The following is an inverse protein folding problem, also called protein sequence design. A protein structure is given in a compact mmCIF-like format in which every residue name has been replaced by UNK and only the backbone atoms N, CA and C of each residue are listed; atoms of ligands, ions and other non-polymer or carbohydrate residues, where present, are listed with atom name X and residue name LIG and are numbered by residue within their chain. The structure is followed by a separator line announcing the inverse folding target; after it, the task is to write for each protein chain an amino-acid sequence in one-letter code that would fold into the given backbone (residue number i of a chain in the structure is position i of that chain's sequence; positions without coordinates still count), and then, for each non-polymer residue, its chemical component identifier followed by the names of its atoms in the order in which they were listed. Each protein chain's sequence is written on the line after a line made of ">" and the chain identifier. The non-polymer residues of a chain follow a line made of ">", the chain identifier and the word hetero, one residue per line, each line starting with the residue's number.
data_IF_436324987315
#
_entry.id   IF_436324987315
#
_cell.length_a   1.000
_cell.length_b   1.000
_cell.length_c   1.000
_cell.angle_alpha   90.00
_cell.angle_beta   90.00
_cell.angle_gamma   90.00
#
_symmetry.space_group_name_H-M   'P 1'
#
loop_
_entity.id
_entity.type
_entity.pdbx_description
1 polymer ?
#
# COMPACT_ATOMS: atom_id res chain seq x y z
N UNK A 1 26.08 -25.67 -0.08
CA UNK A 1 26.33 -24.05 0.01
C UNK A 1 25.51 -23.02 0.01
N UNK A 2 24.99 -22.24 1.44
CA UNK A 2 23.90 -20.94 0.89
C UNK A 2 25.08 -19.82 1.20
N UNK A 3 24.81 -18.83 0.00
CA UNK A 3 25.22 -17.87 0.31
C UNK A 3 24.51 -16.52 0.80
N UNK A 4 24.60 -16.42 2.36
CA UNK A 4 24.13 -15.58 3.51
C UNK A 4 24.20 -13.84 3.17
N UNK A 5 23.59 -13.24 3.57
CA UNK A 5 23.32 -11.84 3.30
C UNK A 5 24.90 -11.66 4.87
N UNK A 6 25.83 -10.86 4.78
CA UNK A 6 26.28 -9.90 5.96
C UNK A 6 25.37 -9.54 6.71
N UNK A 7 25.85 -9.28 8.16
CA UNK A 7 25.32 -8.35 8.96
C UNK A 7 25.17 -7.22 8.64
N UNK A 8 25.97 -6.73 8.20
CA UNK A 8 26.18 -4.97 6.86
C UNK A 8 24.93 -4.91 6.56
N UNK A 9 24.80 -5.87 5.58
CA UNK A 9 23.95 -5.51 4.21
C UNK A 9 22.56 -6.11 5.33
N UNK A 10 22.29 -7.10 6.11
CA UNK A 10 20.67 -7.35 7.10
C UNK A 10 20.64 -6.05 7.64
N UNK A 11 21.54 -5.24 8.06
CA UNK A 11 21.20 -3.93 8.85
C UNK A 11 20.66 -2.79 7.91
N UNK A 12 21.45 -2.60 6.83
CA UNK A 12 21.40 -1.60 5.88
C UNK A 12 19.78 -1.74 5.22
N UNK A 13 19.49 -3.00 4.93
CA UNK A 13 18.11 -3.48 4.29
C UNK A 13 17.10 -2.91 5.55
N UNK A 14 17.18 -3.12 7.00
CA UNK A 14 16.33 -3.08 7.78
C UNK A 14 16.20 -1.97 7.72
N UNK A 15 17.34 -0.69 7.63
CA UNK A 15 17.05 0.62 7.77
C UNK A 15 16.85 1.73 6.95
N UNK A 16 17.29 0.85 5.48
CA UNK A 16 16.42 1.63 4.05
C UNK A 16 15.13 1.58 4.16
N UNK A 17 14.36 0.47 5.19
CA UNK A 17 12.75 0.50 5.14
C UNK A 17 11.87 0.71 6.45
N UNK A 18 13.33 1.63 7.24
CA UNK A 18 12.80 2.37 8.69
C UNK A 18 11.83 0.82 9.62
N UNK A 19 12.94 -0.07 9.68
CA UNK A 19 12.81 -1.31 10.08
C UNK A 19 10.99 -1.95 9.88
N UNK A 20 10.62 -1.13 9.04
CA UNK A 20 8.86 -1.53 8.73
C UNK A 20 9.19 -3.17 6.98
N UNK A 21 7.68 -4.18 7.45
CA UNK A 21 7.83 -5.10 6.55
C UNK A 21 7.56 -4.77 4.93
N UNK A 22 8.73 -4.78 4.03
CA UNK A 22 8.43 -4.65 2.32
C UNK A 22 7.67 -5.07 2.22
N UNK A 23 6.74 -5.97 2.81
CA UNK A 23 5.42 -6.40 2.36
C UNK A 23 4.12 -5.00 2.04
N UNK A 24 4.08 -4.89 0.72
CA UNK A 24 2.93 -3.56 1.32
C UNK A 24 1.94 -3.63 1.94
N UNK A 25 1.06 -4.86 2.09
CA UNK A 25 -0.29 -4.77 3.12
C UNK A 25 0.48 -5.38 4.63
N UNK A 26 1.32 -5.42 4.77
CA UNK A 26 1.93 -6.07 6.18
C UNK A 26 2.35 -4.64 6.52
N UNK A 27 3.37 -4.28 6.41
CA UNK A 27 4.30 -2.53 6.95
C UNK A 27 4.44 -2.53 8.32
N UNK A 28 3.94 -4.09 8.97
CA UNK A 28 4.43 -3.54 10.24
C UNK A 28 5.48 -3.16 10.30
N UNK A 29 6.06 -2.94 12.05
CA UNK A 29 7.60 -2.35 12.67
C UNK A 29 7.92 -4.33 13.22
N UNK A 30 9.10 -4.02 13.12
CA UNK A 30 9.92 -5.35 13.03
C UNK A 30 10.85 -5.36 14.23
N UNK A 31 10.75 -3.97 14.75
CA UNK A 31 12.08 -3.48 15.94
C UNK A 31 11.30 -3.27 16.89
N UNK A 32 11.51 -3.23 18.47
CA UNK A 32 11.14 -2.89 19.38
C UNK A 32 12.09 -3.12 20.70
N UNK A 33 11.73 -2.15 21.52
CA UNK A 33 12.92 -2.17 22.84
C UNK A 33 12.83 -3.66 23.32
N UNK A 34 13.69 -4.47 23.86
CA UNK A 34 13.68 -5.61 24.99
C UNK A 34 12.98 -5.16 26.71
N UNK A 35 13.27 -5.71 27.57
CA UNK A 35 13.12 -5.88 28.98
C UNK A 35 14.83 -5.00 29.49
N UNK A 36 15.47 -5.33 28.75
CA UNK A 36 17.24 -5.35 28.81
C UNK A 36 17.73 -3.92 27.71
N UNK A 37 17.63 -2.87 28.76
CA UNK A 37 17.97 -1.45 27.53
C UNK A 37 19.10 -1.50 27.04
N UNK A 38 19.99 -2.45 27.31
CA UNK A 38 20.78 -2.42 26.02
C UNK A 38 20.42 -3.67 24.88
N UNK A 39 19.67 -4.14 24.96
CA UNK A 39 18.58 -4.93 23.51
C UNK A 39 17.59 -4.63 22.84
N UNK A 40 17.61 -4.89 21.99
CA UNK A 40 16.22 -4.99 21.45
C UNK A 40 15.77 -6.02 20.49
N UNK A 41 14.17 -6.07 20.98
CA UNK A 41 13.33 -7.55 20.22
C UNK A 41 13.09 -7.03 18.22
N UNK A 42 14.10 -8.03 17.82
CA UNK A 42 13.85 -7.98 15.95
C UNK A 42 13.14 -9.56 15.71
N UNK A 43 11.82 -8.76 15.11
CA UNK A 43 11.29 -9.80 14.31
C UNK A 43 10.86 -9.87 12.77
N UNK A 44 11.96 -8.97 12.57
CA UNK A 44 12.38 -8.82 10.92
C UNK A 44 13.68 -9.58 10.36
N UNK A 45 13.30 -9.96 9.01
CA UNK A 45 14.60 -10.85 8.07
C UNK A 45 15.19 -10.37 6.82
N UNK A 46 15.97 -10.55 6.56
CA UNK A 46 16.59 -10.35 5.35
C UNK A 46 16.48 -11.43 4.58
N UNK A 47 15.19 -11.39 3.41
CA UNK A 47 14.56 -12.76 2.78
C UNK A 47 15.61 -12.59 1.30
N UNK A 48 15.57 -13.69 0.76
CA UNK A 48 16.68 -13.57 -0.80
C UNK A 48 15.35 -13.38 -1.37
N UNK A 49 15.57 -12.73 -2.99
CA UNK A 49 14.45 -12.28 -4.01
C UNK A 49 14.63 -13.40 -4.86
N UNK A 50 16.23 -13.96 -5.41
CA UNK A 50 16.50 -15.12 -6.08
C UNK A 50 17.25 -16.02 -5.03
N UNK A 51 17.19 -17.55 -4.97
CA UNK A 51 17.61 -18.32 -3.28
C UNK A 51 19.24 -18.21 -3.60
N UNK A 52 19.31 -18.21 -2.36
CA UNK A 52 20.57 -18.03 -1.67
C UNK A 52 21.60 -19.06 -1.93
N UNK A 53 20.88 -20.24 -2.72
CA UNK A 53 21.46 -21.67 -3.13
C UNK A 53 21.16 -22.42 -4.20
N UNK A 54 21.64 -23.51 -4.95
CA UNK A 54 21.74 -24.20 -5.79
C UNK A 54 20.03 -24.67 -5.56
N UNK A 55 18.78 -24.85 -6.03
CA UNK A 55 17.83 -25.71 -6.03
C UNK A 55 16.99 -24.68 -5.30
N UNK A 56 17.25 -24.15 -4.62
CA UNK A 56 16.48 -23.21 -4.01
C UNK A 56 14.85 -22.73 -5.18
N UNK A 57 14.17 -22.34 -4.02
CA UNK A 57 12.90 -21.22 -4.78
C UNK A 57 13.34 -19.87 -5.63
N UNK A 58 12.95 -19.46 -6.93
CA UNK A 58 13.65 -18.62 -7.77
C UNK A 58 14.78 -18.94 -7.66
N UNK A 59 15.71 -19.95 -7.56
CA UNK A 59 17.08 -19.97 -8.36
C UNK A 59 17.74 -19.34 -9.48
N UNK A 60 18.83 -18.73 -9.99
CA UNK A 60 19.33 -17.83 -10.82
C UNK A 60 20.98 -18.89 -10.90
N UNK A 61 20.86 -19.65 -11.84
CA UNK A 61 22.04 -19.82 -12.58
C UNK A 61 23.10 -19.03 -12.87
N UNK A 62 22.50 -17.68 -13.39
CA UNK A 62 23.49 -17.42 -14.16
C UNK A 62 23.67 -15.92 -13.12
N UNK A 63 23.51 -16.13 -11.59
CA UNK A 63 23.72 -15.30 -10.99
C UNK A 63 24.76 -15.67 -10.12
N UNK A 64 26.19 -14.90 -9.83
CA UNK A 64 27.14 -15.24 -8.90
C UNK A 64 26.50 -15.31 -7.55
N UNK A 65 27.73 -15.94 -7.06
CA UNK A 65 27.72 -15.99 -5.06
C UNK A 65 27.88 -14.47 -4.36
N UNK A 66 28.12 -13.26 -5.35
CA UNK A 66 28.51 -12.09 -5.03
C UNK A 66 27.15 -11.42 -5.12
N UNK A 67 26.51 -11.80 -6.22
CA UNK A 67 25.02 -11.17 -6.46
C UNK A 67 23.93 -11.75 -5.03
N UNK A 68 24.18 -13.36 -5.50
CA UNK A 68 23.33 -13.70 -3.97
C UNK A 68 23.10 -13.03 -3.16
N UNK A 69 24.97 -13.06 -2.67
CA UNK A 69 24.87 -12.26 -0.74
C UNK A 69 24.74 -10.68 -1.14
N UNK A 70 24.50 -10.32 -2.40
CA UNK A 70 24.05 -8.77 -1.89
C UNK A 70 22.85 -8.15 -1.36
N UNK A 71 23.21 -6.78 -1.47
CA UNK A 71 21.69 -6.04 -0.58
C UNK A 71 20.89 -5.86 -2.32
N UNK A 72 21.04 -6.13 -3.18
CA UNK A 72 20.38 -5.99 -4.76
C UNK A 72 19.02 -6.48 -4.63
N UNK A 73 19.58 -8.46 -4.33
CA UNK A 73 19.22 -9.56 -4.23
C UNK A 73 18.21 -9.65 -3.09
N UNK A 74 18.59 -8.78 -1.63
CA UNK A 74 17.95 -8.48 -0.75
C UNK A 74 16.62 -8.03 -0.40
N UNK A 75 15.64 -8.55 -0.20
CA UNK A 75 14.26 -7.77 0.72
C UNK A 75 14.17 -7.77 2.29
N UNK A 76 13.64 -6.97 2.94
CA UNK A 76 13.28 -6.95 4.30
C UNK A 76 12.25 -7.01 4.76
N UNK A 77 11.81 -8.25 5.32
CA UNK A 77 10.31 -8.57 5.92
C UNK A 77 10.32 -9.02 7.24
N UNK A 78 8.98 -9.05 7.60
CA UNK A 78 9.02 -10.19 8.82
C UNK A 78 8.82 -11.16 8.91
N UNK A 79 9.06 -12.03 9.47
CA UNK A 79 9.54 -13.24 9.82
C UNK A 79 8.22 -14.07 8.87
N UNK A 80 6.47 -14.02 9.33
CA UNK A 80 5.73 -14.26 8.78
C UNK A 80 5.77 -14.10 7.35
N UNK A 81 5.92 -12.81 6.57
CA UNK A 81 5.65 -12.73 5.14
C UNK A 81 7.00 -12.92 4.30
N UNK A 82 8.54 -13.27 5.07
CA UNK A 82 9.42 -14.05 4.75
C UNK A 82 9.13 -15.83 4.29
N UNK A 83 8.57 -16.52 5.78
CA UNK A 83 7.34 -17.61 5.51
C UNK A 83 6.98 -17.95 3.83
N UNK A 84 5.76 -16.91 3.98
CA UNK A 84 5.04 -16.88 2.90
C UNK A 84 5.53 -16.88 1.42
N UNK A 85 6.63 -15.97 1.29
CA UNK A 85 7.08 -16.01 -0.19
C UNK A 85 7.77 -17.12 -0.59
N UNK A 86 8.55 -17.75 0.24
CA UNK A 86 9.29 -18.68 0.39
C UNK A 86 8.38 -20.28 0.51
N UNK A 87 6.86 -20.05 0.25
CA UNK A 87 6.18 -21.45 1.02
C UNK A 87 5.57 -21.25 -1.03
N UNK A 88 5.31 -20.37 -1.59
CA UNK A 88 4.56 -20.03 -2.76
C UNK A 88 5.58 -19.07 -3.67
N UNK A 89 5.78 -19.34 -4.46
CA UNK A 89 7.08 -19.12 -5.86
C UNK A 89 6.44 -18.43 -6.77
N UNK A 90 5.15 -19.36 -7.39
CA UNK A 90 4.16 -18.51 -8.16
C UNK A 90 3.80 -17.08 -7.85
N UNK A 91 2.67 -17.84 -6.81
CA UNK A 91 2.28 -16.45 -6.53
C UNK A 91 3.44 -14.76 -5.79
N UNK A 92 4.80 -15.20 -5.31
CA UNK A 92 5.38 -14.62 -5.31
C UNK A 92 6.83 -14.25 -6.23
N UNK A 93 6.42 -13.87 -7.15
CA UNK A 93 7.63 -13.93 -8.13
C UNK A 93 8.49 -12.74 -8.28
N UNK A 94 9.56 -12.76 -8.76
CA UNK A 94 10.93 -12.45 -8.38
C UNK A 94 10.46 -10.80 -8.60
N UNK A 95 10.01 -10.29 -9.72
CA UNK A 95 9.78 -9.13 -10.13
C UNK A 95 8.69 -8.44 -8.93
N UNK A 96 7.81 -9.33 -8.74
CA UNK A 96 6.71 -8.49 -7.50
C UNK A 96 7.69 -8.16 -5.94
N UNK A 97 8.70 -8.78 -6.03
CA UNK A 97 9.21 -8.57 -4.60
C UNK A 97 10.27 -7.47 -5.15
N UNK A 98 11.22 -7.58 -5.96
CA UNK A 98 11.97 -6.41 -6.47
C UNK A 98 11.31 -5.14 -6.35
N UNK A 99 9.79 -4.98 -6.77
CA UNK A 99 8.40 -4.00 -6.51
C UNK A 99 8.06 -3.61 -4.96
N UNK A 100 8.07 -4.54 -4.12
CA UNK A 100 7.60 -4.44 -2.68
C UNK A 100 8.98 -3.90 -2.27
N UNK A 101 10.11 -3.96 -2.53
CA UNK A 101 11.62 -3.54 -2.28
C UNK A 101 11.54 -2.51 -2.60
N UNK A 102 11.40 -1.52 -3.53
CA UNK A 102 11.29 -0.50 -4.34
C UNK A 102 10.08 0.26 -3.64
N UNK A 103 8.89 -0.01 -3.37
CA UNK A 103 7.74 0.62 -2.72
C UNK A 103 8.32 0.93 -1.16
N UNK A 104 8.28 -0.17 -0.58
CA UNK A 104 8.70 -0.35 1.19
C UNK A 104 10.34 1.22 1.36
N UNK A 105 11.27 1.48 0.43
CA UNK A 105 12.30 2.28 0.48
C UNK A 105 11.80 3.43 0.07
N UNK A 106 10.61 3.67 -1.25
CA UNK A 106 9.94 4.61 -1.66
C UNK A 106 8.85 5.73 0.09
N UNK A 107 8.46 4.47 0.21
CA UNK A 107 7.44 4.88 1.70
C UNK A 107 8.46 5.13 2.78
N UNK A 108 9.24 4.82 2.75
CA UNK A 108 10.68 5.16 3.87
C UNK A 108 10.52 6.40 4.22
N UNK A 109 11.47 6.66 2.50
CA UNK A 109 11.87 8.01 2.70
C UNK A 109 10.52 9.42 2.31
N UNK A 110 9.52 9.11 2.07
CA UNK A 110 8.49 9.66 2.25
C UNK A 110 7.91 9.82 4.01
N UNK A 111 8.17 9.12 4.52
CA UNK A 111 8.34 8.77 6.14
C UNK A 111 9.03 9.70 6.38
N UNK A 112 9.86 9.89 6.32
CA UNK A 112 11.19 10.90 6.96
C UNK A 112 10.81 12.50 6.09
N UNK A 113 10.72 12.59 4.74
CA UNK A 113 10.47 13.97 4.37
C UNK A 113 9.19 14.52 4.69
N UNK A 114 7.62 13.94 5.11
CA UNK A 114 6.35 14.20 5.38
C UNK A 114 6.24 13.55 6.79
N UNK A 115 6.77 13.59 8.02
CA UNK A 115 6.34 12.88 8.92
C UNK A 115 4.84 12.63 9.62
N UNK A 116 4.32 11.51 9.81
CA UNK A 116 2.97 11.80 10.10
C UNK A 116 2.64 12.68 10.87
N UNK A 117 1.48 14.04 10.67
CA UNK A 117 1.25 15.11 11.61
C UNK A 117 0.78 13.87 13.29
N UNK A 118 0.84 13.70 14.22
CA UNK A 118 0.10 13.69 15.17
C UNK A 118 -0.65 14.05 15.29
N UNK A 119 -1.85 13.60 14.23
CA UNK A 119 -3.58 13.30 14.46
C UNK A 119 -3.44 13.15 16.49
N UNK A 120 -3.19 13.46 17.10
CA UNK A 120 -3.91 13.28 18.46
C UNK A 120 -5.72 12.89 18.00
N UNK A 121 -5.45 12.05 18.11
CA UNK A 121 -7.32 11.71 17.80
C UNK A 121 -7.60 11.56 19.48
N UNK A 122 -8.38 12.98 20.13
CA UNK A 122 -9.69 13.30 20.67
C UNK A 122 -10.50 11.99 20.68
N UNK A 123 -9.78 10.75 21.52
CA UNK A 123 -11.37 9.87 21.82
C UNK A 123 -12.35 11.04 22.54
N UNK A 124 -13.72 10.75 22.10
CA UNK A 124 -14.59 10.86 22.38
C UNK A 124 -14.53 9.39 23.49
N UNK A 125 -14.39 10.44 24.88
CA UNK A 125 -15.31 9.22 25.83
C UNK A 125 -16.66 10.01 26.34
N UNK A 126 -17.82 9.75 26.09
CA UNK A 126 -19.16 10.17 26.48
C UNK A 126 -19.05 9.66 27.90
N UNK A 127 -18.65 10.00 29.00
CA UNK A 127 -19.10 9.88 30.29
C UNK A 127 -20.23 10.48 30.63
N UNK A 128 -21.31 9.27 30.44
CA UNK A 128 -22.89 10.08 30.82
C UNK A 128 -23.00 10.13 32.46
N UNK A 129 -22.48 11.58 32.81
CA UNK A 129 -23.07 11.50 34.30
C UNK A 129 -24.89 11.79 34.17
N UNK A 130 -25.67 11.89 34.82
CA UNK A 130 -26.97 11.96 34.73
C UNK A 130 -27.50 13.06 35.91
N UNK A 131 -26.11 14.26 36.23
CA UNK A 131 -26.87 15.16 37.08
C UNK A 131 -26.52 16.56 36.20
N UNK A 132 -27.67 17.47 36.20
CA UNK A 132 -27.66 18.91 35.75
C UNK A 132 -26.37 19.88 34.69
N UNK A 133 -27.32 19.80 33.44
CA UNK A 133 -27.36 21.03 33.16
C UNK A 133 -26.04 21.94 33.03
N UNK A 134 -24.77 21.95 32.08
CA UNK A 134 -24.99 23.08 31.05
C UNK A 134 -24.33 21.99 29.59
N UNK A 135 -24.54 22.68 28.51
CA UNK A 135 -23.60 22.48 27.39
C UNK A 135 -22.85 23.34 26.54
N UNK A 136 -21.53 23.32 26.81
CA UNK A 136 -20.79 24.33 25.77
C UNK A 136 -20.89 23.56 24.81
N UNK A 137 -21.44 23.75 23.94
CA UNK A 137 -21.40 23.51 22.35
C UNK A 137 -20.44 24.43 21.42
N UNK A 138 -19.00 24.17 21.34
CA UNK A 138 -18.32 24.46 20.95
C UNK A 138 -18.13 23.89 19.43
N UNK A 139 -18.43 24.26 18.42
CA UNK A 139 -18.67 23.88 17.04
C UNK A 139 -17.36 23.66 15.92
N UNK A 140 -16.44 23.42 16.37
CA UNK A 140 -15.35 23.36 15.50
C UNK A 140 -15.44 22.59 14.34
N UNK A 141 -15.68 23.14 13.12
CA UNK A 141 -15.69 22.52 11.74
C UNK A 141 -14.57 22.36 11.18
N UNK A 142 -13.56 22.00 11.44
CA UNK A 142 -12.18 20.81 10.84
C UNK A 142 -12.75 19.87 9.78
N UNK A 143 -12.35 20.71 8.39
CA UNK A 143 -12.08 19.50 7.41
C UNK A 143 -10.93 18.35 7.80
N UNK A 144 -11.69 16.62 7.16
CA UNK A 144 -10.49 15.88 7.07
C UNK A 144 -9.45 16.08 6.31
N UNK A 145 -8.01 15.64 6.48
CA UNK A 145 -6.75 16.07 6.03
C UNK A 145 -7.45 14.99 4.42
N UNK A 146 -7.01 16.20 3.38
CA UNK A 146 -7.66 15.97 2.00
C UNK A 146 -6.06 14.64 1.68
N UNK A 147 -6.92 13.17 1.21
CA UNK A 147 -6.36 12.56 0.69
C UNK A 147 -5.70 12.56 -1.12
N UNK A 148 -4.84 12.61 -1.33
CA UNK A 148 -3.92 12.67 -2.50
C UNK A 148 -3.19 11.30 -2.81
N UNK A 149 -2.81 11.49 -4.26
CA UNK A 149 -2.30 10.39 -5.09
C UNK A 149 -0.94 11.04 -5.81
N UNK A 150 -0.28 12.13 -5.18
CA UNK A 150 0.73 12.88 -5.33
C UNK A 150 1.59 11.85 -5.25
N UNK A 151 1.97 11.18 -4.07
CA UNK A 151 3.17 10.66 -4.21
C UNK A 151 3.70 9.13 -5.17
N UNK A 152 2.50 8.83 -5.57
CA UNK A 152 2.73 7.49 -6.14
C UNK A 152 2.43 7.66 -7.57
N UNK A 153 2.19 9.37 -8.28
CA UNK A 153 1.85 9.94 -9.40
C UNK A 153 2.08 9.69 -10.63
N UNK A 154 3.88 9.47 -10.62
CA UNK A 154 4.45 8.97 -11.56
C UNK A 154 5.02 8.14 -11.91
N UNK A 155 4.70 6.80 -10.97
CA UNK A 155 4.96 5.45 -10.96
C UNK A 155 3.79 5.06 -11.36
N UNK A 156 2.24 5.07 -10.98
CA UNK A 156 1.20 4.96 -11.54
C UNK A 156 0.97 5.52 -12.72
N UNK A 157 1.37 6.68 -13.46
CA UNK A 157 1.35 6.83 -14.53
C UNK A 157 2.28 5.89 -15.86
N UNK A 158 3.59 5.53 -15.56
CA UNK A 158 3.96 4.60 -16.13
C UNK A 158 3.33 3.36 -16.39
N UNK A 159 3.31 2.64 -14.94
CA UNK A 159 2.69 1.50 -15.27
C UNK A 159 1.07 1.49 -16.41
N UNK A 160 0.34 2.53 -16.31
CA UNK A 160 -0.84 2.48 -16.96
C UNK A 160 -0.72 3.06 -18.44
N UNK A 161 0.21 3.70 -18.88
CA UNK A 161 1.14 3.81 -20.19
C UNK A 161 0.82 2.05 -20.88
N UNK A 162 0.85 0.92 -20.18
CA UNK A 162 1.44 -0.29 -20.20
C UNK A 162 0.03 -0.89 -20.92
N UNK A 163 -0.99 -0.12 -20.41
CA UNK A 163 -2.49 -0.89 -21.32
C UNK A 163 -3.41 0.20 -20.97
N UNK A 164 -3.33 1.25 -21.76
CA UNK A 164 -4.55 2.29 -22.19
C UNK A 164 -6.05 1.62 -22.09
N UNK A 165 -6.73 2.28 -21.52
CA UNK A 165 -8.56 1.93 -22.26
C UNK A 165 -9.10 3.25 -20.83
N UNK A 166 -10.47 2.67 -21.82
CA UNK A 166 -11.86 3.14 -21.11
C UNK A 166 -11.92 2.98 -19.79
N UNK A 167 -12.39 3.95 -18.81
CA UNK A 167 -12.41 3.84 -17.57
C UNK A 167 -13.74 4.98 -16.87
N UNK A 168 -14.24 4.47 -16.09
CA UNK A 168 -15.19 5.34 -15.33
C UNK A 168 -15.43 5.57 -13.69
N UNK A 169 -15.49 7.07 -13.46
CA UNK A 169 -15.20 6.81 -11.91
C UNK A 169 -16.48 6.64 -11.15
N UNK A 170 -16.76 6.50 -10.21
CA UNK A 170 -17.87 6.32 -9.30
C UNK A 170 -17.39 6.82 -7.81
N UNK A 171 -18.68 8.13 -7.93
CA UNK A 171 -18.24 9.02 -6.92
C UNK A 171 -19.32 9.07 -5.48
N UNK A 172 -18.96 8.93 -3.97
CA UNK A 172 -20.18 9.67 -3.22
C UNK A 172 -20.36 11.04 -3.59
N UNK A 173 -21.70 11.40 -3.50
CA UNK A 173 -22.52 12.77 -3.93
C UNK A 173 -21.90 13.65 -2.78
N UNK A 174 -21.63 14.53 -2.68
CA UNK A 174 -20.93 15.88 -1.17
C UNK A 174 -20.51 15.85 -0.44
N UNK A 175 -19.55 14.55 -1.22
CA UNK A 175 -17.89 15.38 0.06
C UNK A 175 -16.95 15.68 -1.06
N UNK A 176 -16.50 16.82 -1.21
CA UNK A 176 -15.96 17.75 -1.67
C UNK A 176 -14.39 16.83 -1.99
N UNK A 177 -13.71 16.59 -0.59
CA UNK A 177 -12.71 15.63 -0.69
C UNK A 177 -12.56 14.48 -1.88
N UNK A 178 -13.36 14.00 -1.71
CA UNK A 178 -13.82 12.50 -2.71
C UNK A 178 -13.64 13.19 -4.22
N UNK A 179 -14.22 14.84 -4.45
CA UNK A 179 -14.55 15.43 -5.92
C UNK A 179 -13.21 15.78 -6.21
N UNK A 180 -12.27 16.29 -4.71
CA UNK A 180 -11.01 16.74 -5.45
C UNK A 180 -9.79 15.43 -5.78
N UNK A 181 -9.98 14.32 -4.92
CA UNK A 181 -8.98 13.06 -5.28
C UNK A 181 -9.59 12.31 -6.64
N UNK A 182 -11.08 12.31 -6.79
CA UNK A 182 -11.28 11.81 -8.05
C UNK A 182 -10.36 12.65 -9.27
N UNK A 183 -10.33 13.88 -9.39
CA UNK A 183 -9.73 14.47 -9.97
C UNK A 183 -8.35 14.63 -10.35
N UNK A 184 -7.93 14.34 -9.00
CA UNK A 184 -5.92 14.02 -9.18
C UNK A 184 -6.22 12.51 -9.94
N UNK A 185 -6.85 11.86 -9.81
CA UNK A 185 -7.09 10.08 -10.26
C UNK A 185 -7.06 10.03 -11.92
N UNK A 186 -8.51 11.11 -11.99
CA UNK A 186 -8.59 11.57 -13.78
C UNK A 186 -7.69 11.54 -14.36
N UNK A 187 -6.62 12.86 -13.84
CA UNK A 187 -5.64 13.76 -14.26
C UNK A 187 -4.32 12.63 -14.96
N UNK A 188 -4.04 11.87 -13.74
CA UNK A 188 -3.09 11.32 -13.58
C UNK A 188 -3.05 9.59 -14.74
N UNK A 189 -4.17 9.32 -14.71
CA UNK A 189 -5.54 8.31 -15.85
C UNK A 189 -5.07 8.49 -17.43
N UNK A 190 -5.32 10.28 -17.57
CA UNK A 190 -5.40 10.65 -18.51
C UNK A 190 -3.86 11.04 -19.09
N UNK A 191 -2.67 11.35 -18.66
CA UNK A 191 -1.22 11.51 -19.04
C UNK A 191 -0.84 10.00 -18.88
N UNK A 192 -1.89 9.02 -18.54
CA UNK A 192 -0.73 7.84 -18.98
C UNK A 192 -1.78 7.28 -20.08
N UNK A 193 -2.86 8.16 -20.99
CA UNK A 193 -3.19 7.77 -22.13
C UNK A 193 -4.23 6.87 -21.74
N UNK A 194 -5.04 6.79 -21.08
CA UNK A 194 -6.57 6.18 -20.61
C UNK A 194 -7.56 7.41 -20.51
N UNK A 195 -8.83 6.95 -21.20
CA UNK A 195 -9.91 7.82 -21.74
C UNK A 195 -10.98 7.70 -20.54
N UNK A 196 -11.48 8.69 -19.77
CA UNK A 196 -12.48 8.31 -18.84
C UNK A 196 -14.09 8.68 -19.72
N UNK A 197 -14.72 7.94 -19.43
CA UNK A 197 -16.25 7.89 -19.94
C UNK A 197 -17.19 8.54 -19.38
N UNK A 198 -17.07 9.09 -18.40
CA UNK A 198 -17.81 9.62 -17.17
C UNK A 198 -17.43 9.26 -15.65
N UNK A 199 -18.54 11.01 -15.20
CA UNK A 199 -18.05 10.80 -13.57
C UNK A 199 -19.50 10.53 -13.20
N UNK A 200 -20.16 9.70 -12.30
CA UNK A 200 -20.87 8.79 -11.73
C UNK A 200 -21.43 9.19 -9.94
N UNK A 201 -22.31 9.89 -9.95
CA UNK A 201 -22.42 10.63 -8.43
C UNK A 201 -23.52 9.44 -7.89
N UNK A 202 -23.14 8.71 -6.79
CA UNK A 202 -24.07 7.96 -6.29
C UNK A 202 -24.46 8.26 -5.04
N UNK A 203 -25.91 8.62 -4.36
CA UNK A 203 -26.22 8.96 -3.08
C UNK A 203 -25.92 8.01 -2.09
N UNK A 204 -25.37 9.02 -1.33
CA UNK A 204 -24.68 7.98 0.12
C UNK A 204 -25.15 6.77 0.82
N UNK A 205 -26.79 6.68 0.41
CA UNK A 205 -27.55 5.91 1.31
C UNK A 205 -27.84 4.38 0.82
N UNK A 206 -27.15 4.24 -0.32
CA UNK A 206 -27.15 3.06 -0.60
C UNK A 206 -25.55 2.44 -1.07
N UNK A 207 -24.39 3.48 -0.83
CA UNK A 207 -23.11 2.65 -1.12
C UNK A 207 -22.11 3.77 -0.09
N UNK A 208 -20.92 3.02 0.25
CA UNK A 208 -20.67 3.17 1.23
C UNK A 208 -19.48 4.37 0.67
N UNK A 209 -18.64 5.21 1.54
CA UNK A 209 -17.99 6.78 1.04
C UNK A 209 -16.58 6.44 0.24
N UNK A 210 -16.75 6.54 -1.16
CA UNK A 210 -14.90 6.91 -1.33
C UNK A 210 -15.32 6.85 -3.23
N UNK A 211 -14.41 6.29 -3.82
CA UNK A 211 -13.96 6.48 -5.11
C UNK A 211 -14.00 5.51 -5.81
N UNK A 212 -14.57 4.59 -7.35
CA UNK A 212 -14.66 3.17 -7.34
C UNK A 212 -13.98 3.85 -9.09
N UNK A 213 -13.46 2.92 -9.36
CA UNK A 213 -12.74 3.37 -10.82
C UNK A 213 -13.15 1.62 -11.44
N UNK A 214 -14.26 1.90 -12.66
CA UNK A 214 -14.34 1.12 -13.16
C UNK A 214 -13.57 1.23 -14.70
N UNK A 215 -13.28 0.02 -15.28
CA UNK A 215 -12.35 -0.55 -16.28
C UNK A 215 -12.86 -1.55 -17.36
N UNK A 216 -13.29 -1.29 -18.40
CA UNK A 216 -13.78 -2.37 -19.43
C UNK A 216 -12.52 -3.51 -19.66
N UNK A 217 -11.89 -4.01 -19.27
CA UNK A 217 -11.22 -5.40 -19.30
C UNK A 217 -10.12 -5.41 -18.39
N UNK A 218 -10.48 -6.78 -17.64
CA UNK A 218 -9.18 -7.25 -16.67
C UNK A 218 -8.01 -7.39 -17.11
N UNK A 219 -6.93 -7.09 -16.66
CA UNK A 219 -5.86 -7.33 -17.00
C UNK A 219 -4.75 -7.19 -15.65
N UNK A 220 -3.24 -7.56 -16.01
CA UNK A 220 -2.39 -7.16 -14.33
C UNK A 220 -2.33 -5.97 -14.15
N UNK A 221 -2.24 -5.27 -15.04
CA UNK A 221 -2.41 -3.73 -14.91
C UNK A 221 -3.55 -3.11 -13.50
N UNK A 222 -4.34 -3.46 -13.40
CA UNK A 222 -5.75 -3.36 -12.92
C UNK A 222 -5.72 -3.86 -11.61
N UNK A 223 -4.45 -5.30 -11.36
CA UNK A 223 -4.66 -5.88 -10.43
C UNK A 223 -3.54 -4.90 -9.54
N UNK A 224 -2.67 -4.30 -10.04
CA UNK A 224 -1.40 -3.30 -9.80
C UNK A 224 -1.96 -2.00 -9.10
N UNK A 225 -3.00 -1.46 -9.79
CA UNK A 225 -3.49 -0.20 -9.12
C UNK A 225 -4.46 -0.65 -8.36
N UNK A 226 -5.21 -2.10 -7.97
CA UNK A 226 -5.87 -2.72 -7.07
C UNK A 226 -4.54 -2.47 -5.01
N UNK A 227 -3.49 -2.79 -5.88
CA UNK A 227 -2.27 -3.18 -4.79
C UNK A 227 -2.03 -1.49 -4.85
N UNK A 228 -1.38 -0.56 -5.66
CA UNK A 228 -0.95 0.51 -5.18
C UNK A 228 -2.13 1.59 -4.29
N UNK A 229 -3.22 1.78 -4.91
CA UNK A 229 -4.23 2.50 -4.05
C UNK A 229 -4.32 1.64 -2.83
N UNK A 230 -4.44 0.58 -2.39
CA UNK A 230 -4.45 0.10 -1.65
C UNK A 230 -3.67 0.31 -0.23
N UNK A 231 -1.98 0.75 -1.05
CA UNK A 231 -0.96 1.18 0.23
C UNK A 231 -1.19 2.77 0.29
N UNK A 232 -2.06 3.64 -0.30
CA UNK A 232 -2.47 5.05 -0.11
C UNK A 232 -3.94 4.75 1.11
N UNK A 233 -4.39 3.78 1.31
CA UNK A 233 -5.56 3.45 1.76
C UNK A 233 -6.40 3.96 1.13
N UNK A 234 -6.47 3.67 -0.03
CA UNK A 234 -7.56 3.90 -1.23
C UNK A 234 -8.36 2.31 -2.08
N UNK A 235 -9.55 2.26 -2.03
CA UNK A 235 -9.22 0.55 -2.42
C UNK A 235 -9.28 0.72 -3.30
N UNK A 236 -8.91 0.01 -4.84
CA UNK A 236 -9.41 -0.24 -6.01
C UNK A 236 -10.08 -1.56 -6.23
N UNK A 237 -10.96 -1.66 -7.31
CA UNK A 237 -11.56 -2.90 -7.72
C UNK A 237 -11.36 -3.02 -9.02
N UNK A 238 -11.22 -3.89 -10.08
CA UNK A 238 -10.75 -4.29 -11.56
C UNK A 238 -12.31 -5.70 -11.89
N UNK A 239 -13.20 -5.07 -12.87
CA UNK A 239 -13.89 -6.38 -13.21
C UNK A 239 -14.10 -6.93 -14.61
N UNK A 240 -14.04 -8.17 -14.22
CA UNK A 240 -14.44 -9.22 -15.73
C UNK A 240 -15.56 -9.53 -15.59
N UNK A 241 -16.78 -9.15 -16.98
CA UNK A 241 -17.53 -9.23 -17.37
C UNK A 241 -17.64 -11.16 -18.15
N UNK A 242 -18.43 -11.90 -18.26
CA UNK A 242 -18.80 -12.83 -18.95
C UNK A 242 -20.69 -12.68 -18.03
N UNK A 243 -21.59 -12.08 -18.72
CA UNK A 243 -22.72 -11.91 -18.27
C UNK A 243 -23.39 -11.40 -16.57
N UNK A 244 -23.35 -10.39 -16.21
CA UNK A 244 -23.86 -9.63 -15.19
C UNK A 244 -23.41 -10.11 -13.66
N UNK A 245 -22.25 -9.81 -12.88
CA UNK A 245 -21.97 -10.20 -11.62
C UNK A 245 -21.66 -9.50 -11.27
N UNK A 246 -22.51 -8.49 -10.12
CA UNK A 246 -22.10 -7.48 -9.09
C UNK A 246 -20.96 -7.49 -8.15
N UNK A 247 -19.87 -6.79 -8.37
CA UNK A 247 -18.73 -6.77 -7.24
C UNK A 247 -19.06 -5.30 -6.48
N UNK A 248 -18.98 -5.64 -5.13
CA UNK A 248 -19.44 -4.26 -4.29
C UNK A 248 -18.62 -4.19 -3.95
N UNK A 249 -18.17 -2.65 -3.26
CA UNK A 249 -16.53 -2.88 -2.79
C UNK A 249 -17.21 -1.70 -1.42
N UNK A 250 -16.69 -1.66 -0.48
CA UNK A 250 -17.19 -1.18 0.99
C UNK A 250 -15.96 -0.66 1.05
N UNK A 251 -16.53 1.18 1.58
CA UNK A 251 -16.05 1.96 2.34
C UNK A 251 -16.23 1.64 4.02
N UNK A 252 -16.09 1.40 5.25
CA UNK A 252 -15.96 1.84 6.48
C UNK A 252 -15.04 3.12 7.17
N UNK A 253 -15.75 4.09 7.95
CA UNK A 253 -15.03 5.17 8.69
C UNK A 253 -13.88 3.95 9.50
N UNK A 254 -13.15 4.42 9.77
CA UNK A 254 -11.47 4.09 10.68
C UNK A 254 -11.98 3.60 12.01
N UNK A 255 -11.80 1.96 12.22
CA UNK A 255 -11.75 1.18 12.93
C UNK A 255 -10.27 0.88 13.30
#
# INVERSE_FOLDING_TARGET
>A
MRDDFTKTNKDLMAKRVGFKCSNPNCRKVTIGPSIDEEKTVNVGVAAHVKAAAVGGKRYDPNQSSKERSSIENGIWLCQTCAKLIDSDEQKYSCDLLVEWKSLSENEAALDVENPPQSNSENIFITAINPVQSQVAHTIVNLKPSQRTILPIKARLIERLKLSPQEYQLHLSSGDSEIEILAKEIDQAFKEAGWENTGFIYNLASFYPPGITIEVNEVNEINQFIADIFHSLRLTVTANKTHDSKEFRLYIGPNN
#
